data_IF_977731165665
#
_entry.id   IF_977731165665
#
_cell.length_a   1.000
_cell.length_b   1.000
_cell.length_c   1.000
_cell.angle_alpha   90.00
_cell.angle_beta   90.00
_cell.angle_gamma   90.00
#
_symmetry.space_group_name_H-M   'P 1'
#
loop_
_entity.id
_entity.type
_entity.pdbx_description
1 polymer ?
#
# COMPACT_ATOMS: atom_id res chain seq x y z
N UNK A 1 4.30 -19.74 40.30
CA UNK A 1 4.19 -19.10 38.74
C UNK A 1 5.50 -19.04 38.81
N UNK A 2 6.19 -19.99 38.12
CA UNK A 2 7.49 -20.21 36.85
C UNK A 2 7.54 -18.88 36.32
N UNK A 3 8.47 -17.89 36.35
CA UNK A 3 8.13 -16.53 35.54
C UNK A 3 8.17 -17.49 33.99
N UNK A 4 7.83 -17.17 33.06
CA UNK A 4 8.15 -17.51 31.22
C UNK A 4 9.36 -16.49 31.06
N UNK A 5 10.11 -15.81 31.53
CA UNK A 5 11.54 -15.58 31.37
C UNK A 5 12.79 -16.25 31.13
N UNK A 6 12.28 -16.76 32.97
CA UNK A 6 13.34 -17.35 32.98
C UNK A 6 13.25 -18.81 32.53
N UNK A 7 12.19 -19.28 32.60
CA UNK A 7 12.36 -20.59 31.51
C UNK A 7 12.71 -20.68 29.78
N UNK A 8 12.49 -19.36 29.23
CA UNK A 8 13.10 -18.94 28.12
C UNK A 8 14.61 -18.93 28.11
N UNK A 9 15.09 -18.16 29.11
CA UNK A 9 16.79 -17.91 29.42
C UNK A 9 17.23 -19.13 29.91
N UNK A 10 16.26 -20.28 30.12
CA UNK A 10 16.93 -21.80 30.61
C UNK A 10 16.84 -22.53 29.32
N UNK A 11 16.00 -21.89 28.43
CA UNK A 11 16.48 -23.26 27.21
C UNK A 11 17.17 -22.71 26.22
N UNK A 12 17.02 -21.33 26.12
CA UNK A 12 18.48 -20.56 25.42
C UNK A 12 19.68 -20.83 25.74
N UNK A 13 20.12 -21.39 27.24
CA UNK A 13 21.39 -21.87 27.48
C UNK A 13 21.45 -23.15 26.84
N UNK A 14 21.12 -23.90 26.59
CA UNK A 14 20.93 -25.20 26.44
C UNK A 14 21.03 -26.12 25.02
N UNK A 15 20.98 -24.49 24.45
CA UNK A 15 21.15 -24.73 22.83
C UNK A 15 22.89 -24.96 22.68
N UNK A 16 23.22 -25.69 21.64
CA UNK A 16 24.55 -25.90 21.08
C UNK A 16 25.31 -24.68 20.04
N UNK A 17 26.38 -24.61 20.20
CA UNK A 17 27.06 -23.51 19.27
C UNK A 17 26.63 -23.33 17.73
N UNK A 18 25.79 -24.55 17.25
CA UNK A 18 25.53 -24.52 15.80
C UNK A 18 23.87 -24.17 15.80
N UNK A 19 23.49 -24.67 16.63
CA UNK A 19 21.78 -23.85 17.23
C UNK A 19 21.59 -22.65 17.50
N UNK A 20 22.32 -22.33 18.08
CA UNK A 20 22.69 -20.51 18.33
C UNK A 20 23.27 -19.95 17.45
N UNK A 21 24.12 -20.18 16.56
CA UNK A 21 24.33 -19.57 14.90
C UNK A 21 23.14 -19.75 13.85
N UNK A 22 22.26 -20.45 13.94
CA UNK A 22 21.01 -20.50 13.37
C UNK A 22 20.13 -19.72 13.63
N UNK A 23 19.91 -20.00 15.67
CA UNK A 23 19.01 -18.60 15.89
C UNK A 23 19.62 -17.98 15.86
N UNK A 24 20.93 -17.31 15.93
CA UNK A 24 21.21 -15.79 15.65
C UNK A 24 20.92 -15.30 14.09
N UNK A 25 20.87 -15.94 13.17
CA UNK A 25 20.91 -16.06 11.40
C UNK A 25 18.92 -15.42 11.49
N UNK A 26 18.45 -16.59 11.94
CA UNK A 26 16.76 -15.87 12.21
C UNK A 26 16.65 -14.80 12.70
N UNK A 27 17.40 -14.33 13.84
CA UNK A 27 16.97 -13.18 14.29
C UNK A 27 17.29 -11.83 13.46
N UNK A 28 18.75 -12.29 12.95
CA UNK A 28 19.15 -11.16 12.12
C UNK A 28 18.25 -11.29 10.17
N UNK A 29 17.73 -12.20 10.16
CA UNK A 29 16.59 -11.97 9.11
C UNK A 29 15.56 -11.56 9.61
N UNK A 30 14.48 -12.02 10.37
CA UNK A 30 13.89 -10.76 11.39
C UNK A 30 13.88 -9.85 11.65
N UNK A 31 15.45 -9.43 11.95
CA UNK A 31 15.38 -7.76 12.01
C UNK A 31 15.82 -7.38 10.78
N UNK A 32 16.85 -7.54 9.85
CA UNK A 32 16.31 -7.43 8.46
C UNK A 32 15.02 -7.12 7.48
N UNK A 33 14.66 -8.43 8.03
CA UNK A 33 13.05 -8.20 7.46
C UNK A 33 12.19 -7.23 7.70
N UNK A 34 12.43 -6.27 9.16
CA UNK A 34 12.33 -5.14 10.01
C UNK A 34 12.59 -4.30 9.85
N UNK A 35 13.96 -4.06 9.24
CA UNK A 35 14.82 -3.31 8.80
C UNK A 35 14.86 -2.99 7.40
N UNK A 36 13.95 -3.69 6.63
CA UNK A 36 13.69 -2.85 5.15
C UNK A 36 12.73 -1.76 5.10
N UNK A 37 13.34 -0.58 4.58
CA UNK A 37 12.90 0.96 4.43
C UNK A 37 11.56 0.68 4.80
N UNK A 38 10.84 1.06 5.30
CA UNK A 38 9.17 1.32 5.27
C UNK A 38 8.79 2.49 4.03
N UNK A 39 8.58 1.53 2.75
CA UNK A 39 8.11 2.53 1.64
C UNK A 39 7.69 3.82 1.97
N UNK A 40 8.01 5.01 1.09
CA UNK A 40 7.18 6.08 1.65
C UNK A 40 5.97 6.72 0.91
N UNK A 41 5.08 7.50 1.43
CA UNK A 41 3.45 7.70 0.92
C UNK A 41 3.71 8.22 -0.88
N UNK A 42 4.78 8.55 -1.63
CA UNK A 42 5.12 8.65 -2.87
C UNK A 42 5.46 7.71 -3.37
N UNK A 43 6.23 6.60 -2.87
CA UNK A 43 6.32 4.96 -3.64
C UNK A 43 5.04 4.54 -3.60
N UNK A 44 4.51 4.19 -2.39
CA UNK A 44 2.99 3.47 -2.48
C UNK A 44 1.86 4.40 -3.72
N UNK A 45 2.03 5.78 -3.97
CA UNK A 45 1.32 6.55 -5.02
C UNK A 45 1.95 6.25 -6.06
N UNK A 46 3.22 5.90 -6.54
CA UNK A 46 3.63 5.24 -7.72
C UNK A 46 3.51 3.85 -7.75
N UNK A 47 3.32 3.09 -7.29
CA UNK A 47 3.15 1.40 -7.23
C UNK A 47 1.66 1.29 -7.80
N UNK A 48 0.79 2.30 -6.94
CA UNK A 48 -0.62 2.39 -7.40
C UNK A 48 -0.58 2.64 -8.58
N UNK A 49 -0.07 4.16 -9.11
CA UNK A 49 0.34 4.61 -11.03
C UNK A 49 0.78 3.40 -11.72
N UNK A 50 1.90 2.62 -11.29
CA UNK A 50 2.32 1.63 -12.20
C UNK A 50 0.92 0.70 -12.44
N UNK A 51 -0.09 0.35 -11.49
CA UNK A 51 -1.01 -0.65 -11.70
C UNK A 51 -1.84 -0.17 -12.57
N UNK A 52 -2.39 1.45 -12.52
CA UNK A 52 -3.04 1.61 -13.35
C UNK A 52 -2.42 2.02 -14.34
N UNK A 53 -1.77 2.07 -15.07
CA UNK A 53 -1.23 2.49 -16.37
C UNK A 53 -1.52 0.79 -16.67
N UNK A 54 -1.14 -0.06 -16.63
CA UNK A 54 -1.21 -1.59 -16.70
C UNK A 54 -2.61 -2.04 -17.11
N UNK A 55 -3.81 -1.67 -16.52
CA UNK A 55 -4.79 -2.66 -16.09
C UNK A 55 -5.83 -1.26 -16.91
N UNK A 56 -5.61 0.63 -16.51
CA UNK A 56 -6.55 1.28 -16.80
C UNK A 56 -5.69 2.73 -17.14
N UNK A 57 -5.01 2.11 -18.45
CA UNK A 57 -4.09 3.99 -18.78
C UNK A 57 -4.98 4.94 -19.05
N UNK A 58 -5.94 5.24 -19.25
CA UNK A 58 -6.65 6.38 -19.33
C UNK A 58 -7.80 7.24 -18.24
N UNK A 59 -7.53 8.20 -17.86
CA UNK A 59 -7.89 9.05 -16.40
C UNK A 59 -7.76 8.76 -14.95
N UNK A 60 -7.65 7.28 -15.26
CA UNK A 60 -7.14 7.26 -13.39
C UNK A 60 -5.65 7.48 -13.04
N UNK A 61 -5.98 7.82 -11.73
CA UNK A 61 -4.22 8.31 -10.74
C UNK A 61 -4.97 7.86 -9.78
N UNK A 62 -3.48 7.79 -9.24
CA UNK A 62 -3.25 7.45 -7.50
C UNK A 62 -3.88 8.86 -7.44
N UNK A 63 -4.26 8.77 -5.84
CA UNK A 63 -4.30 10.62 -5.15
C UNK A 63 -3.51 10.28 -4.25
N UNK A 64 -3.70 10.91 -2.92
CA UNK A 64 -2.57 11.21 -1.88
C UNK A 64 -2.72 10.18 -1.04
N UNK A 65 -1.69 9.26 -0.63
CA UNK A 65 -1.42 8.09 0.12
C UNK A 65 -1.50 8.42 1.85
N UNK A 66 -2.58 7.94 2.42
CA UNK A 66 -2.45 8.03 4.02
C UNK A 66 -2.45 6.99 3.86
N UNK A 67 -1.33 7.02 5.55
CA UNK A 67 -0.96 5.77 6.32
C UNK A 67 -2.26 5.65 7.37
N UNK A 68 -2.34 4.18 7.03
CA UNK A 68 -3.03 3.37 8.08
C UNK A 68 -2.04 2.43 9.19
N UNK A 69 -1.83 3.53 10.11
CA UNK A 69 -0.62 3.21 11.14
C UNK A 69 -0.81 1.95 11.62
N UNK A 70 -1.84 1.39 12.35
CA UNK A 70 -2.27 0.35 12.99
C UNK A 70 -2.19 -0.97 11.97
N UNK A 71 -2.02 -0.82 10.94
CA UNK A 71 -1.86 -2.44 10.31
C UNK A 71 -0.79 -1.98 9.09
N UNK A 72 0.15 -1.04 9.59
CA UNK A 72 1.37 -0.46 8.23
C UNK A 72 0.92 -0.76 6.96
N UNK A 73 -0.08 -0.51 6.78
CA UNK A 73 -0.51 0.04 5.06
C UNK A 73 -0.76 1.45 4.61
N UNK A 74 -0.25 1.58 3.39
CA UNK A 74 -0.59 2.53 2.96
C UNK A 74 -1.98 2.61 2.33
N UNK A 75 -3.08 3.21 2.50
CA UNK A 75 -4.08 3.71 1.75
C UNK A 75 -3.87 4.80 0.55
N UNK A 76 -3.91 4.27 -0.46
CA UNK A 76 -4.13 5.28 -1.97
C UNK A 76 -5.53 4.94 -2.46
N UNK A 77 -6.21 6.38 -2.69
CA UNK A 77 -7.57 6.57 -3.02
C UNK A 77 -7.25 6.63 -4.38
N UNK A 78 -7.60 5.66 -5.51
CA UNK A 78 -7.73 6.18 -7.38
C UNK A 78 -8.86 7.25 -7.57
N UNK A 79 -8.40 8.30 -8.20
CA UNK A 79 -9.01 9.40 -8.68
C UNK A 79 -9.13 9.15 -10.16
N UNK A 80 -10.32 9.95 -10.64
CA UNK A 80 -11.19 10.28 -12.09
C UNK A 80 -10.23 11.53 -12.35
N UNK A 81 -9.20 11.69 -13.38
CA UNK A 81 -8.60 12.97 -13.53
C UNK A 81 -8.46 13.11 -14.87
N UNK A 82 -8.58 14.25 -15.23
CA UNK A 82 -8.38 14.89 -16.78
C UNK A 82 -7.70 16.21 -16.51
N UNK A 83 -6.96 16.39 -17.77
CA UNK A 83 -5.76 17.60 -17.86
C UNK A 83 -6.30 18.98 -17.80
N UNK A 84 -7.60 18.98 -18.11
CA UNK A 84 -8.18 20.42 -18.01
C UNK A 84 -9.08 20.69 -16.39
N UNK A 85 -9.41 20.00 -15.78
CA UNK A 85 -9.92 20.07 -14.60
C UNK A 85 -9.23 19.16 -13.35
N UNK A 86 -8.51 18.69 -13.92
CA UNK A 86 -7.81 18.39 -12.33
C UNK A 86 -8.52 16.74 -11.95
N UNK A 87 -8.20 16.39 -10.11
CA UNK A 87 -9.19 15.38 -10.00
C UNK A 87 -10.70 15.57 -9.89
N UNK A 88 -11.36 14.59 -10.35
CA UNK A 88 -12.82 15.05 -10.38
C UNK A 88 -13.12 14.76 -8.74
N UNK A 89 -12.81 13.25 -9.08
CA UNK A 89 -13.24 12.78 -7.36
C UNK A 89 -12.59 11.35 -7.23
N UNK A 90 -12.92 10.54 -6.13
CA UNK A 90 -12.38 9.33 -5.95
C UNK A 90 -13.50 8.15 -6.44
N UNK A 91 -12.95 7.19 -7.17
CA UNK A 91 -13.33 6.08 -7.98
C UNK A 91 -13.20 4.93 -7.58
N UNK A 92 -12.55 4.43 -6.40
CA UNK A 92 -12.07 3.53 -5.90
C UNK A 92 -10.52 3.87 -4.98
N UNK A 93 -9.86 2.19 -4.49
CA UNK A 93 -8.86 2.57 -3.41
C UNK A 93 -8.34 1.29 -3.83
N UNK A 94 -6.93 1.45 -3.48
CA UNK A 94 -5.97 0.32 -3.17
C UNK A 94 -5.17 0.34 -2.08
N UNK A 95 -4.39 -0.52 -1.77
CA UNK A 95 -3.78 -1.23 -0.17
C UNK A 95 -2.42 -1.60 -0.46
N UNK A 96 -1.30 -0.66 -0.34
CA UNK A 96 -0.21 -1.05 -0.39
C UNK A 96 0.82 -1.19 0.98
N UNK A 97 1.29 -2.25 1.16
CA UNK A 97 2.24 -2.80 2.45
C UNK A 97 3.00 -1.77 2.55
N UNK A 98 3.14 -0.97 3.54
CA UNK A 98 4.11 -0.14 4.19
C UNK A 98 5.49 -0.33 4.00
N UNK A 99 5.74 -1.96 4.38
CA UNK A 99 7.32 -2.25 4.40
C UNK A 99 7.99 -3.01 3.28
N UNK A 100 6.81 -3.59 2.24
CA UNK A 100 7.28 -4.53 1.40
C UNK A 100 7.62 -3.77 -0.20
N UNK A 101 6.28 -2.64 -0.28
CA UNK A 101 5.85 -1.84 -1.33
C UNK A 101 4.81 -3.20 -1.94
N UNK A 102 4.74 -4.17 -1.63
CA UNK A 102 3.24 -4.93 -2.29
C UNK A 102 1.74 -4.42 -2.31
N UNK A 103 1.35 -4.13 -3.47
CA UNK A 103 -0.33 -4.27 -3.43
C UNK A 103 -0.75 -5.16 -2.80
N UNK A 104 -1.60 -5.18 -2.26
CA UNK A 104 -2.07 -5.77 -1.21
C UNK A 104 -3.64 -6.08 -1.57
N UNK A 105 -3.94 -5.12 -2.02
CA UNK A 105 -5.52 -5.05 -3.02
C UNK A 105 -5.70 -4.16 -3.70
N UNK A 106 -6.50 -3.86 -4.54
CA UNK A 106 -6.99 -2.96 -5.55
C UNK A 106 -7.91 -2.80 -5.89
N UNK A 107 -9.65 -2.10 -6.28
CA UNK A 107 -11.05 -1.96 -5.83
C UNK A 107 -10.70 -3.01 -8.02
N UNK A 108 -11.82 -3.66 -8.28
CA UNK A 108 -12.25 -4.32 -9.34
C UNK A 108 -12.19 -3.30 -10.37
N UNK A 109 -11.59 -3.39 -11.90
CA UNK A 109 -11.51 -2.56 -12.96
C UNK A 109 -13.15 -2.41 -13.48
N UNK A 110 -13.84 -3.59 -13.44
CA UNK A 110 -15.34 -2.92 -13.64
C UNK A 110 -16.19 -1.90 -12.16
N UNK A 111 -15.86 -1.88 -11.44
CA UNK A 111 -16.22 -1.21 -10.53
C UNK A 111 -15.40 0.35 -10.52
N UNK A 112 -14.34 0.48 -10.68
CA UNK A 112 -13.39 1.63 -11.24
C UNK A 112 -14.46 2.26 -12.08
N UNK A 113 -14.38 1.80 -13.26
CA UNK A 113 -14.92 2.31 -14.73
C UNK A 113 -16.42 2.32 -14.37
N UNK A 114 -17.12 1.38 -13.85
CA UNK A 114 -18.88 2.29 -13.32
C UNK A 114 -18.72 3.34 -12.27
N UNK A 115 -17.99 3.40 -11.22
CA UNK A 115 -17.69 4.80 -10.71
C UNK A 115 -17.59 5.98 -11.37
N UNK A 116 -16.57 5.67 -12.08
CA UNK A 116 -16.48 6.62 -12.89
C UNK A 116 -17.57 7.28 -13.97
N UNK A 117 -17.95 6.45 -14.34
CA UNK A 117 -19.26 6.75 -15.46
C UNK A 117 -20.54 7.62 -14.56
N UNK A 118 -20.45 7.19 -13.38
CA UNK A 118 -21.29 7.30 -12.51
C UNK A 118 -21.26 9.01 -12.41
N UNK A 119 -20.08 8.99 -12.13
CA UNK A 119 -19.26 10.69 -11.70
C UNK A 119 -19.49 11.13 -12.28
N UNK A 120 -18.87 10.61 -13.70
CA UNK A 120 -18.85 12.09 -14.94
C UNK A 120 -20.83 12.52 -15.29
N UNK A 121 -21.64 11.57 -15.48
CA UNK A 121 -22.73 11.44 -15.47
C UNK A 121 -23.42 12.76 -14.51
N UNK A 122 -23.21 12.35 -13.25
CA UNK A 122 -23.58 13.39 -12.32
C UNK A 122 -22.76 14.79 -12.46
N UNK A 123 -21.69 15.31 -12.98
CA UNK A 123 -20.66 16.28 -12.61
C UNK A 123 -20.79 16.44 -14.47
N UNK A 124 -21.47 17.09 -15.65
CA UNK A 124 -21.47 16.82 -16.62
C UNK A 124 -20.40 18.07 -17.24
N UNK A 125 -21.63 19.63 -16.32
CA UNK A 125 -20.73 20.79 -16.24
C UNK A 125 -19.49 21.05 -15.55
N UNK A 126 -18.44 20.60 -14.82
CA UNK A 126 -17.42 20.29 -14.28
C UNK A 126 -16.42 20.24 -15.46
N UNK A 127 -16.72 19.22 -16.67
CA UNK A 127 -15.87 18.93 -17.36
C UNK A 127 -15.48 19.71 -18.77
N UNK A 128 -16.41 20.82 -19.03
CA UNK A 128 -17.00 21.81 -20.08
C UNK A 128 -16.15 22.53 -20.31
N UNK A 129 -15.27 22.77 -19.24
CA UNK A 129 -14.40 24.07 -19.10
C UNK A 129 -13.31 24.05 -20.38
N UNK A 130 -13.91 25.46 -21.18
CA UNK A 130 -13.56 25.61 -22.50
C UNK A 130 -11.52 25.94 -22.36
N UNK A 131 -11.20 25.49 -22.94
CA UNK A 131 -10.10 25.90 -23.23
C UNK A 131 -10.11 27.20 -24.07
N UNK A 132 -9.18 28.23 -22.79
CA UNK A 132 -8.73 29.71 -23.37
C UNK A 132 -7.39 29.60 -24.01
#
# INVERSE_FOLDING_TARGET
MENLQQATIDTVKKLTPEQMQALLLLIESWQNHRAQAAIGSSEAEAIVNGWLLDNLPDRFTAGTAQPITSRHIWYVPIELTYPTTGSIGKVGEALVSAFSGVLLSVSQVEDLQRTAAELYNTRPNELQAPVL
#
